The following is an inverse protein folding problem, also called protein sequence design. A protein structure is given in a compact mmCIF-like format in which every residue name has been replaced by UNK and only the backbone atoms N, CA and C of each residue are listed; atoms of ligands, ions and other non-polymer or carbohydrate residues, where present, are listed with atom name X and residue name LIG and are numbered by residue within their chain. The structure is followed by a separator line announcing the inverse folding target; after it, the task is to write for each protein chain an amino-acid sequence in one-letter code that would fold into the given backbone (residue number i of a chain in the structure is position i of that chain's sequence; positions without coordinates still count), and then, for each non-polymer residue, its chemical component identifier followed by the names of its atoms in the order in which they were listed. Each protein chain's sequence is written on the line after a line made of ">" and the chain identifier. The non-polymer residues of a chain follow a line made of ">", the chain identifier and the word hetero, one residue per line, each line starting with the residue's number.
data_IF_937456996898
#
_entry.id   IF_937456996898
#
_cell.length_a   1.000
_cell.length_b   1.000
_cell.length_c   1.000
_cell.angle_alpha   90.00
_cell.angle_beta   90.00
_cell.angle_gamma   90.00
#
_symmetry.space_group_name_H-M   'P 1'
#
loop_
_entity.id
_entity.type
_entity.pdbx_description
1 polymer ?
#
# COMPACT_ATOMS: atom_id res chain seq x y z
N UNK A 1 17.57 -53.36 -55.23
CA UNK A 1 17.49 -52.55 -54.61
C UNK A 1 16.08 -51.55 -54.39
N UNK A 2 14.92 -51.98 -55.40
CA UNK A 2 13.90 -51.01 -55.09
C UNK A 2 12.95 -51.86 -54.11
N UNK A 3 13.21 -52.68 -53.14
CA UNK A 3 12.22 -53.16 -52.27
C UNK A 3 12.75 -52.81 -50.97
N UNK A 4 14.29 -52.01 -50.56
CA UNK A 4 14.35 -51.87 -49.32
C UNK A 4 14.36 -50.14 -49.07
N UNK A 5 13.84 -49.49 -50.17
CA UNK A 5 13.32 -47.72 -49.90
C UNK A 5 12.17 -47.60 -49.28
N UNK A 6 10.89 -48.73 -50.08
CA UNK A 6 9.58 -48.41 -49.39
C UNK A 6 9.34 -49.13 -47.96
N UNK A 7 10.33 -49.11 -47.05
CA UNK A 7 10.12 -50.13 -45.50
C UNK A 7 11.05 -48.86 -44.40
N UNK A 8 11.26 -47.83 -44.95
CA UNK A 8 11.59 -46.92 -44.33
C UNK A 8 11.18 -45.70 -44.37
N UNK A 9 10.40 -45.64 -45.21
CA UNK A 9 9.63 -44.09 -45.35
C UNK A 9 8.54 -43.75 -44.15
N UNK A 10 7.62 -45.08 -43.95
CA UNK A 10 6.95 -44.93 -42.80
C UNK A 10 7.17 -44.12 -41.37
N UNK A 11 8.23 -44.90 -40.93
CA UNK A 11 8.77 -44.62 -39.56
C UNK A 11 9.26 -43.47 -39.14
N UNK A 12 10.21 -43.12 -40.14
CA UNK A 12 11.03 -41.80 -40.32
C UNK A 12 10.41 -40.55 -40.04
N UNK A 13 9.44 -40.51 -40.48
CA UNK A 13 8.30 -39.74 -40.24
C UNK A 13 7.68 -38.98 -39.10
N UNK A 14 7.23 -40.39 -39.12
CA UNK A 14 6.25 -40.28 -37.30
C UNK A 14 7.89 -40.00 -36.32
N UNK A 15 9.07 -40.53 -36.26
CA UNK A 15 10.17 -39.90 -35.35
C UNK A 15 10.10 -38.49 -35.51
N UNK A 16 10.48 -37.61 -36.72
CA UNK A 16 10.06 -36.38 -37.13
C UNK A 16 9.28 -35.45 -36.01
N UNK A 17 8.53 -35.85 -36.50
CA UNK A 17 7.03 -35.20 -35.76
C UNK A 17 7.17 -35.70 -34.78
N UNK A 18 7.24 -36.62 -33.33
CA UNK A 18 7.32 -36.83 -32.51
C UNK A 18 8.52 -35.61 -31.76
N UNK A 19 9.58 -35.68 -32.38
CA UNK A 19 11.01 -35.03 -31.64
C UNK A 19 10.24 -33.37 -32.08
N UNK A 20 9.56 -33.11 -33.36
CA UNK A 20 9.22 -31.75 -33.18
C UNK A 20 7.97 -31.00 -31.98
N UNK A 21 7.34 -32.41 -32.13
CA UNK A 21 5.93 -32.39 -30.65
C UNK A 21 6.84 -31.98 -29.43
N UNK A 22 7.58 -32.79 -29.02
CA UNK A 22 8.85 -32.77 -27.44
C UNK A 22 9.63 -31.66 -27.67
N UNK A 23 10.24 -30.94 -28.25
CA UNK A 23 10.36 -29.61 -28.58
C UNK A 23 9.71 -28.52 -28.22
N UNK A 24 8.50 -28.63 -29.11
CA UNK A 24 7.54 -27.24 -28.61
C UNK A 24 7.30 -27.42 -27.43
N UNK A 25 6.74 -28.90 -26.26
CA UNK A 25 6.43 -29.00 -25.18
C UNK A 25 7.12 -28.69 -24.40
N UNK A 26 8.55 -28.89 -24.87
CA UNK A 26 9.91 -28.29 -23.70
C UNK A 26 9.94 -27.05 -24.12
N UNK A 27 9.73 -26.19 -24.68
CA UNK A 27 9.68 -24.73 -25.12
C UNK A 27 8.22 -24.23 -24.46
N UNK A 28 7.19 -24.68 -24.76
CA UNK A 28 6.46 -24.26 -23.70
C UNK A 28 6.35 -24.30 -22.17
N UNK A 29 6.98 -25.56 -21.55
CA UNK A 29 7.07 -25.69 -20.34
C UNK A 29 8.43 -24.29 -19.60
N UNK A 30 9.34 -23.98 -20.61
CA UNK A 30 10.30 -23.65 -20.11
C UNK A 30 10.34 -21.66 -20.07
N UNK A 31 9.21 -21.43 -20.76
CA UNK A 31 8.62 -20.13 -21.19
C UNK A 31 7.39 -19.93 -21.61
N UNK A 32 6.05 -19.67 -20.91
CA UNK A 32 4.78 -19.86 -21.31
C UNK A 32 4.31 -18.66 -22.12
N UNK A 33 5.07 -17.76 -21.65
CA UNK A 33 4.92 -16.19 -22.50
C UNK A 33 5.17 -16.63 -24.13
N UNK A 34 5.94 -17.44 -24.55
CA UNK A 34 6.36 -17.19 -26.21
C UNK A 34 5.27 -17.92 -26.75
N UNK A 35 4.54 -18.92 -26.12
CA UNK A 35 3.50 -19.94 -26.25
C UNK A 35 2.10 -18.88 -26.43
N UNK A 36 2.06 -17.57 -25.34
CA UNK A 36 0.72 -16.92 -25.81
C UNK A 36 1.03 -15.92 -27.00
N UNK A 37 2.16 -15.36 -26.78
CA UNK A 37 2.90 -14.64 -28.33
C UNK A 37 2.37 -15.31 -29.90
N UNK A 38 2.46 -16.65 -29.94
CA UNK A 38 2.23 -17.07 -30.91
C UNK A 38 0.99 -17.21 -31.18
N UNK A 39 -0.28 -17.55 -30.17
CA UNK A 39 -1.52 -16.75 -30.93
C UNK A 39 -1.87 -15.68 -30.48
N UNK A 40 -1.44 -14.27 -29.82
CA UNK A 40 -1.79 -12.86 -29.73
C UNK A 40 -1.79 -12.20 -30.78
N UNK A 41 -0.58 -12.22 -30.98
CA UNK A 41 0.45 -11.25 -32.31
C UNK A 41 -0.11 -11.89 -33.87
N UNK A 42 -0.34 -10.89 -34.51
CA UNK A 42 -0.16 -10.62 -35.96
C UNK A 42 1.00 -12.12 -36.55
N UNK A 43 2.24 -11.31 -35.98
CA UNK A 43 3.22 -12.15 -36.57
C UNK A 43 3.32 -13.55 -35.84
N UNK A 44 2.61 -14.27 -34.91
CA UNK A 44 2.67 -15.49 -34.53
C UNK A 44 1.04 -16.49 -35.19
N UNK A 45 0.09 -15.40 -35.79
CA UNK A 45 -0.58 -16.26 -36.54
C UNK A 45 0.05 -15.94 -37.78
N UNK A 46 0.12 -15.13 -38.11
CA UNK A 46 1.02 -15.55 -39.87
C UNK A 46 2.24 -16.99 -40.07
N UNK A 47 2.99 -16.83 -38.44
CA UNK A 47 3.96 -18.13 -38.50
C UNK A 47 3.05 -19.37 -38.56
N UNK A 48 1.71 -19.57 -37.95
CA UNK A 48 1.07 -20.59 -38.23
C UNK A 48 0.14 -21.19 -39.19
N UNK A 49 -0.22 -20.05 -39.87
CA UNK A 49 -0.61 -19.99 -41.14
C UNK A 49 0.37 -21.16 -41.70
N UNK A 50 1.53 -20.51 -41.85
CA UNK A 50 2.88 -20.95 -42.72
C UNK A 50 3.12 -22.50 -42.27
N UNK A 51 3.19 -22.62 -40.99
CA UNK A 51 3.44 -23.64 -40.74
C UNK A 51 2.22 -24.95 -40.95
N UNK A 52 1.03 -24.72 -40.91
CA UNK A 52 -0.20 -24.96 -41.54
C UNK A 52 0.23 -25.49 -42.87
N UNK A 53 0.19 -24.63 -43.69
CA UNK A 53 0.86 -24.51 -45.30
C UNK A 53 1.59 -25.57 -45.74
N UNK A 54 3.07 -25.42 -44.89
CA UNK A 54 4.18 -26.61 -45.03
C UNK A 54 4.00 -27.44 -44.93
N UNK A 55 2.94 -28.04 -43.97
CA UNK A 55 2.44 -29.86 -42.89
C UNK A 55 1.44 -29.83 -44.38
N UNK A 56 0.60 -29.01 -45.13
CA UNK A 56 -0.46 -29.64 -46.23
C UNK A 56 0.13 -30.01 -47.26
N UNK A 57 1.29 -29.10 -47.39
CA UNK A 57 2.11 -29.55 -48.72
C UNK A 57 2.73 -30.82 -48.47
N UNK A 58 3.16 -31.35 -47.54
CA UNK A 58 3.71 -32.38 -46.95
C UNK A 58 2.78 -33.62 -47.40
N UNK A 59 1.38 -33.73 -46.68
CA UNK A 59 0.79 -34.31 -46.30
C UNK A 59 -1.25 -33.64 -46.07
N UNK A 60 -1.60 -33.79 -46.67
CA UNK A 60 -3.24 -32.96 -46.81
C UNK A 60 -3.49 -33.40 -44.89
N UNK A 61 -3.40 -34.81 -45.14
CA UNK A 61 -4.54 -35.58 -43.72
C UNK A 61 -3.67 -35.09 -42.88
N UNK A 62 -2.37 -35.05 -42.63
CA UNK A 62 -1.77 -34.42 -41.20
C UNK A 62 -1.85 -32.83 -40.63
N UNK A 63 -1.99 -32.04 -42.05
CA UNK A 63 -2.07 -30.55 -42.14
C UNK A 63 -3.51 -30.15 -41.82
N UNK A 64 -4.76 -30.99 -41.97
CA UNK A 64 -5.82 -31.01 -41.64
C UNK A 64 -5.83 -31.07 -40.27
N UNK A 65 -5.67 -32.32 -39.27
CA UNK A 65 -5.46 -32.42 -38.39
C UNK A 65 -4.62 -31.86 -37.46
N UNK A 66 -3.81 -31.38 -37.82
CA UNK A 66 -2.77 -29.76 -37.34
C UNK A 66 -3.27 -28.64 -36.45
N UNK A 67 -4.29 -28.38 -38.38
CA UNK A 67 -5.33 -27.03 -38.27
C UNK A 67 -6.57 -27.05 -37.11
N UNK A 68 -6.89 -28.11 -37.36
CA UNK A 68 -7.71 -28.66 -36.27
C UNK A 68 -7.75 -28.43 -34.75
N UNK A 69 -6.40 -29.52 -34.35
CA UNK A 69 -5.86 -29.17 -32.87
C UNK A 69 -5.85 -27.70 -32.44
N UNK A 70 -4.68 -26.74 -33.85
CA UNK A 70 -4.57 -25.51 -33.31
C UNK A 70 -5.52 -24.63 -33.51
N UNK A 71 -6.84 -24.92 -33.85
CA UNK A 71 -8.21 -24.06 -33.84
C UNK A 71 -8.99 -24.35 -32.34
N UNK A 72 -8.71 -25.41 -31.75
CA UNK A 72 -9.28 -26.29 -30.17
C UNK A 72 -8.03 -25.35 -29.29
N UNK A 73 -7.10 -25.23 -29.71
CA UNK A 73 -6.24 -24.52 -28.87
C UNK A 73 -6.86 -23.05 -28.62
N UNK A 74 -6.39 -22.67 -29.79
CA UNK A 74 -7.04 -21.36 -29.90
C UNK A 74 -8.15 -20.59 -29.40
N UNK A 75 -9.41 -21.76 -29.74
CA UNK A 75 -10.69 -21.22 -29.10
C UNK A 75 -10.18 -21.85 -27.21
N UNK A 76 -9.96 -22.31 -26.86
CA UNK A 76 -9.40 -22.64 -25.27
C UNK A 76 -8.76 -21.36 -25.01
N UNK A 77 -7.72 -21.04 -25.49
CA UNK A 77 -7.50 -19.52 -25.06
C UNK A 77 -8.35 -18.37 -24.61
N UNK A 78 -8.99 -18.22 -26.40
CA UNK A 78 -9.93 -17.49 -26.48
C UNK A 78 -11.31 -17.36 -25.21
N UNK A 79 -11.55 -18.90 -25.36
CA UNK A 79 -12.83 -19.26 -24.01
C UNK A 79 -11.62 -18.47 -22.64
N UNK A 80 -10.71 -18.77 -22.09
CA UNK A 80 -10.18 -18.55 -20.75
C UNK A 80 -10.12 -17.02 -20.87
N UNK A 81 -9.93 -16.38 -21.51
CA UNK A 81 -10.14 -14.89 -21.58
C UNK A 81 -11.62 -14.41 -21.46
N UNK A 82 -13.23 -15.29 -21.82
CA UNK A 82 -14.06 -14.57 -22.42
C UNK A 82 -15.14 -15.15 -21.01
N UNK A 83 -14.10 -16.21 -20.20
CA UNK A 83 -14.99 -16.46 -18.79
C UNK A 83 -15.42 -14.97 -17.71
N UNK A 84 -14.43 -14.09 -17.64
CA UNK A 84 -14.46 -13.17 -17.07
C UNK A 84 -15.30 -12.00 -18.02
N UNK A 85 -16.79 -12.39 -16.93
CA UNK A 85 -18.25 -12.07 -16.92
C UNK A 85 -18.59 -10.67 -17.27
N UNK A 86 -19.48 -11.02 -19.34
CA UNK A 86 -19.98 -10.22 -19.83
C UNK A 86 -21.15 -10.42 -19.32
N UNK A 87 -22.31 -9.18 -19.00
CA UNK A 87 -23.71 -9.45 -18.55
C UNK A 87 -24.25 -7.94 -17.89
N UNK A 88 -24.54 -7.24 -19.15
CA UNK A 88 -25.17 -6.36 -19.59
C UNK A 88 -24.78 -5.39 -20.80
N UNK A 89 -25.42 -5.87 -21.75
CA UNK A 89 -26.30 -4.56 -22.73
C UNK A 89 -25.61 -3.36 -23.11
N UNK A 90 -24.16 -3.48 -23.70
CA UNK A 90 -24.63 -2.39 -24.68
C UNK A 90 -24.36 -0.98 -24.18
N UNK A 91 -23.10 0.05 -24.54
CA UNK A 91 -22.50 1.46 -25.82
C UNK A 91 -20.96 0.44 -26.15
N UNK A 92 -21.30 0.54 -27.60
CA UNK A 92 -20.07 0.57 -27.96
C UNK A 92 -19.34 1.58 -27.79
N UNK A 93 -17.86 1.80 -28.03
CA UNK A 93 -16.62 0.77 -28.58
C UNK A 93 -15.25 1.30 -28.29
N UNK A 94 -14.53 0.66 -27.39
CA UNK A 94 -13.09 1.10 -27.34
C UNK A 94 -12.47 0.31 -26.16
N UNK A 95 -12.64 -0.78 -25.84
CA UNK A 95 -12.30 -1.14 -23.88
C UNK A 95 -11.06 -2.30 -24.76
N UNK A 96 -10.77 -2.26 -25.53
CA UNK A 96 -9.82 -3.72 -26.32
C UNK A 96 -8.48 -3.93 -25.83
N UNK A 97 -7.91 -2.79 -25.15
CA UNK A 97 -6.50 -3.03 -25.51
C UNK A 97 -5.48 -3.17 -24.59
N UNK A 98 -6.32 -2.41 -23.04
CA UNK A 98 -5.39 -2.84 -22.03
C UNK A 98 -6.05 -3.71 -20.89
N UNK A 99 -5.38 -4.54 -20.03
CA UNK A 99 -5.69 -5.58 -18.66
C UNK A 99 -6.96 -4.57 -17.98
N UNK A 100 -8.28 -4.92 -17.64
CA UNK A 100 -9.23 -4.24 -17.18
C UNK A 100 -8.86 -4.52 -15.49
N UNK A 101 -8.08 -3.43 -15.36
CA UNK A 101 -7.45 -3.66 -13.65
C UNK A 101 -8.03 -2.45 -12.82
N UNK A 102 -9.44 -2.10 -12.96
CA UNK A 102 -10.45 -1.25 -11.94
C UNK A 102 -11.42 -2.22 -11.95
N UNK A 103 -11.55 -2.89 -10.93
CA UNK A 103 -13.47 -3.44 -10.80
C UNK A 103 -13.80 -2.33 -10.63
N UNK A 104 -14.69 -1.89 -10.83
CA UNK A 104 -15.98 -1.08 -11.16
C UNK A 104 -16.65 -1.31 -9.50
N UNK A 105 -16.91 -0.51 -8.49
CA UNK A 105 -18.01 -1.11 -7.62
C UNK A 105 -18.87 -1.62 -7.89
N UNK A 106 -19.23 -3.09 -7.54
CA UNK A 106 -21.06 -3.38 -7.68
C UNK A 106 -21.61 -3.01 -6.42
N UNK A 107 -22.03 -2.03 -6.18
CA UNK A 107 -22.89 -1.34 -5.13
C UNK A 107 -23.24 0.27 -5.10
N UNK A 108 -23.92 0.36 -4.10
CA UNK A 108 -24.30 2.04 -3.85
C UNK A 108 -22.64 2.72 -4.09
N UNK A 109 -22.43 3.47 -4.95
CA UNK A 109 -21.12 3.90 -4.95
C UNK A 109 -21.52 5.15 -4.23
N UNK A 110 -20.25 5.39 -3.47
CA UNK A 110 -20.11 6.86 -2.76
C UNK A 110 -20.28 8.39 -3.36
N UNK A 111 -19.20 7.95 -4.59
CA UNK A 111 -18.53 8.94 -5.57
C UNK A 111 -19.63 8.89 -6.59
N UNK A 112 -19.79 10.17 -7.30
CA UNK A 112 -20.98 9.96 -8.72
C UNK A 112 -20.04 9.37 -9.78
N UNK A 113 -20.92 8.60 -10.87
CA UNK A 113 -20.46 7.45 -11.61
C UNK A 113 -19.27 8.55 -12.50
N UNK A 114 -19.74 10.23 -13.13
CA UNK A 114 -18.86 10.69 -13.32
C UNK A 114 -17.59 11.10 -13.35
N UNK A 115 -17.38 11.08 -11.45
CA UNK A 115 -16.24 11.13 -10.61
C UNK A 115 -15.38 9.96 -10.88
N UNK A 116 -15.75 8.40 -11.02
CA UNK A 116 -15.33 7.90 -10.93
C UNK A 116 -14.43 7.57 -12.26
N UNK A 117 -15.03 7.37 -13.56
CA UNK A 117 -14.93 7.36 -15.03
C UNK A 117 -13.72 8.46 -15.14
N UNK A 118 -14.02 9.88 -14.38
CA UNK A 118 -12.76 10.87 -14.73
C UNK A 118 -11.36 10.24 -13.92
N UNK A 119 -11.64 9.61 -12.76
CA UNK A 119 -10.65 9.33 -11.66
C UNK A 119 -10.12 8.12 -12.78
N UNK A 120 -10.65 7.04 -12.69
CA UNK A 120 -9.76 5.98 -13.44
C UNK A 120 -9.63 6.53 -14.60
N UNK A 121 -9.97 7.21 -15.55
CA UNK A 121 -8.70 8.28 -16.95
C UNK A 121 -8.07 9.21 -16.37
N UNK A 122 -7.93 9.67 -15.22
CA UNK A 122 -7.01 10.37 -14.90
C UNK A 122 -5.61 9.53 -14.80
N UNK A 123 -5.99 8.30 -13.70
CA UNK A 123 -5.13 7.78 -12.88
C UNK A 123 -4.44 6.78 -14.28
N UNK A 124 -4.81 6.41 -15.55
CA UNK A 124 -4.43 5.67 -16.54
C UNK A 124 -3.88 6.64 -17.23
N UNK A 125 -3.31 7.75 -17.37
CA UNK A 125 -2.90 8.68 -17.62
C UNK A 125 -1.55 9.10 -17.08
N UNK A 126 -1.58 9.48 -15.68
CA UNK A 126 -0.91 9.53 -14.77
C UNK A 126 0.26 9.06 -14.38
N UNK A 127 -0.96 7.55 -14.21
CA UNK A 127 -0.26 6.42 -12.70
C UNK A 127 -0.76 5.08 -13.30
N UNK A 128 -0.14 4.83 -15.06
CA UNK A 128 -0.70 4.10 -15.65
C UNK A 128 -0.13 2.30 -15.04
N UNK A 129 0.87 2.25 -14.15
CA UNK A 129 1.86 1.09 -13.11
C UNK A 129 1.09 0.72 -12.60
N UNK A 130 0.14 2.19 -11.97
CA UNK A 130 -1.11 1.19 -10.30
C UNK A 130 -2.37 1.24 -10.48
N UNK A 131 -2.66 0.13 -9.74
CA UNK A 131 -4.06 -0.52 -9.81
C UNK A 131 -5.05 0.35 -8.32
N UNK A 132 -5.88 0.53 -8.99
CA UNK A 132 -6.65 1.40 -7.47
C UNK A 132 -8.12 0.42 -7.55
N UNK A 133 -8.21 0.09 -6.14
CA UNK A 133 -9.30 -0.25 -5.59
C UNK A 133 -10.26 1.00 -5.31
N UNK A 134 -11.38 0.95 -6.19
CA UNK A 134 -12.16 1.79 -5.82
C UNK A 134 -13.26 1.74 -5.14
N UNK A 135 -13.45 0.43 -3.92
CA UNK A 135 -14.40 0.08 -3.13
C UNK A 135 -13.55 0.71 -1.94
N UNK A 136 -12.05 0.13 -1.54
CA UNK A 136 -11.07 1.02 -0.26
C UNK A 136 -11.21 2.57 -0.78
N UNK A 137 -10.67 2.97 -1.67
CA UNK A 137 -10.40 4.56 -2.39
C UNK A 137 -11.93 5.08 -1.89
N UNK A 138 -12.89 4.76 -1.88
CA UNK A 138 -13.94 5.61 -2.34
C UNK A 138 -14.35 5.78 -0.23
N UNK A 139 -13.72 4.65 0.62
CA UNK A 139 -13.88 4.94 2.20
C UNK A 139 -12.94 5.14 2.73
N UNK A 140 -11.38 6.04 1.86
CA UNK A 140 -11.11 6.84 2.58
C UNK A 140 -11.16 8.11 1.93
N UNK A 141 -11.54 8.42 0.96
CA UNK A 141 -11.64 10.13 0.49
C UNK A 141 -13.34 10.27 0.21
N UNK A 142 -13.50 11.46 -0.12
CA UNK A 142 -14.49 12.05 -0.54
C UNK A 142 -15.09 12.29 -1.89
N UNK A 143 -16.13 12.52 -2.55
CA UNK A 143 -16.19 12.97 -4.22
C UNK A 143 -15.40 14.43 -4.51
N UNK A 144 -15.44 15.54 -3.42
CA UNK A 144 -14.57 16.77 -3.33
C UNK A 144 -13.60 16.32 -3.24
N UNK A 145 -12.96 15.83 -2.60
CA UNK A 145 -11.44 15.48 -2.86
C UNK A 145 -10.69 15.24 -3.77
N UNK A 146 -11.72 14.05 -4.40
CA UNK A 146 -11.32 13.41 -6.00
C UNK A 146 -10.97 14.29 -7.35
N UNK A 147 -12.47 14.95 -6.70
CA UNK A 147 -12.93 16.56 -8.01
C UNK A 147 -11.47 17.66 -7.81
N UNK A 148 -10.92 17.16 -6.68
CA UNK A 148 -9.95 18.34 -6.93
C UNK A 148 -8.59 17.07 -6.52
N UNK A 149 -8.61 16.48 -6.97
CA UNK A 149 -7.27 15.69 -7.46
C UNK A 149 -7.87 15.64 -9.08
N UNK A 150 -8.72 15.59 -9.53
CA UNK A 150 -9.01 15.74 -11.10
C UNK A 150 -8.68 17.29 -11.77
N UNK A 151 -9.06 18.37 -11.04
CA UNK A 151 -8.82 19.67 -11.21
C UNK A 151 -7.15 20.35 -11.14
N UNK A 152 -6.20 19.55 -9.98
CA UNK A 152 -5.49 19.91 -9.65
C UNK A 152 -4.51 19.42 -9.80
N UNK A 153 -4.36 17.67 -10.40
CA UNK A 153 -3.49 16.96 -10.88
C UNK A 153 -2.58 16.54 -9.18
N UNK A 154 -2.97 16.91 -8.17
CA UNK A 154 -2.98 16.35 -6.62
C UNK A 154 -3.98 16.03 -5.44
N UNK A 155 -3.85 15.76 -5.25
CA UNK A 155 -4.75 15.09 -4.01
C UNK A 155 -4.52 16.22 -2.90
N UNK A 156 -6.05 16.27 -1.89
CA UNK A 156 -5.50 17.79 -0.87
C UNK A 156 -4.91 17.79 -0.20
N UNK A 157 -3.63 17.43 0.23
CA UNK A 157 -2.90 17.06 1.90
C UNK A 157 -3.19 18.28 2.13
N UNK A 158 -2.83 18.38 3.63
CA UNK A 158 -2.64 19.06 4.44
C UNK A 158 -0.84 19.58 5.10
N UNK A 159 -1.41 20.78 5.04
CA UNK A 159 0.15 21.34 4.83
C UNK A 159 1.64 20.42 5.92
N UNK A 160 0.43 19.63 7.52
CA UNK A 160 1.21 19.16 8.07
C UNK A 160 1.74 17.86 7.77
N UNK A 161 0.73 17.25 6.91
CA UNK A 161 0.91 16.17 6.24
C UNK A 161 2.18 16.15 5.46
N UNK A 162 1.87 16.94 4.45
CA UNK A 162 3.34 17.38 2.89
C UNK A 162 4.67 17.33 4.36
N UNK A 163 4.63 17.99 5.46
CA UNK A 163 5.95 18.61 5.90
C UNK A 163 6.44 17.03 6.38
N UNK A 164 5.39 15.96 7.43
CA UNK A 164 5.53 14.36 7.27
C UNK A 164 6.25 13.81 6.44
N UNK A 165 5.51 13.92 5.68
CA UNK A 165 6.27 13.30 4.43
C UNK A 165 7.32 13.77 3.93
N UNK A 166 7.53 14.72 3.51
CA UNK A 166 9.27 15.41 3.09
C UNK A 166 10.05 15.25 4.18
N UNK A 167 10.03 15.24 5.56
CA UNK A 167 10.67 14.63 6.56
C UNK A 167 10.97 13.17 6.54
N UNK A 168 10.03 12.65 6.36
CA UNK A 168 10.35 10.92 6.16
C UNK A 168 11.52 10.43 4.66
N UNK A 169 11.23 11.34 3.78
CA UNK A 169 11.92 10.98 2.55
C UNK A 169 13.17 11.31 2.94
N UNK A 170 13.24 13.03 3.66
CA UNK A 170 14.50 13.38 4.03
C UNK A 170 15.47 12.46 4.72
N UNK A 171 14.69 11.67 5.76
CA UNK A 171 15.60 10.79 7.09
C UNK A 171 15.89 9.69 6.30
N UNK A 172 15.19 9.19 5.07
CA UNK A 172 15.26 7.79 4.34
C UNK A 172 16.47 7.73 4.26
N UNK A 173 17.59 6.55 4.14
CA UNK A 173 19.24 6.48 3.59
C UNK A 173 19.01 5.85 2.53
N UNK A 174 17.65 5.53 2.30
CA UNK A 174 17.75 4.31 1.10
C UNK A 174 17.04 5.18 -0.05
N UNK A 175 16.45 5.89 -0.11
CA UNK A 175 15.62 6.94 -0.86
C UNK A 175 16.63 8.01 -1.41
N UNK A 176 17.21 8.29 -2.50
CA UNK A 176 17.89 9.49 -2.92
C UNK A 176 17.34 10.61 -4.10
N UNK A 177 15.48 10.28 -3.38
CA UNK A 177 15.09 11.20 -4.33
C UNK A 177 15.02 12.94 -3.72
N UNK A 178 14.87 14.09 -4.23
CA UNK A 178 14.32 14.80 -3.48
C UNK A 178 12.81 15.15 -2.71
N UNK A 179 12.86 15.73 -1.57
CA UNK A 179 11.64 15.46 -0.82
C UNK A 179 10.50 16.11 -1.10
N UNK A 180 10.53 17.12 -2.02
CA UNK A 180 9.29 17.92 -2.77
C UNK A 180 9.07 17.27 -4.11
N UNK A 181 9.65 16.68 -5.01
CA UNK A 181 9.48 16.03 -6.27
C UNK A 181 8.88 14.95 -5.57
N UNK A 182 9.33 14.02 -4.47
CA UNK A 182 8.94 13.02 -4.37
C UNK A 182 7.21 13.36 -3.92
N UNK A 183 7.09 14.25 -3.04
CA UNK A 183 5.72 14.56 -2.47
C UNK A 183 5.06 15.09 -3.82
N UNK A 184 5.54 15.24 -4.69
CA UNK A 184 4.25 16.31 -5.61
C UNK A 184 4.10 14.96 -6.43
N UNK A 185 4.72 13.94 -6.36
CA UNK A 185 4.37 12.23 -7.03
C UNK A 185 3.62 11.57 -6.10
N UNK A 186 3.86 11.53 -5.36
CA UNK A 186 2.93 10.70 -4.19
C UNK A 186 1.11 11.38 -3.91
N UNK A 187 1.87 12.69 -4.18
CA UNK A 187 0.05 13.64 -4.25
C UNK A 187 -0.52 13.06 -5.95
N UNK A 188 -0.41 12.12 -6.59
CA UNK A 188 -1.01 11.85 -7.67
C UNK A 188 -1.76 10.45 -7.18
N UNK A 189 -1.07 10.00 -6.29
CA UNK A 189 -1.32 8.81 -6.26
C UNK A 189 -1.91 8.39 -4.82
N UNK A 190 -1.93 8.82 -3.88
CA UNK A 190 -1.88 8.59 -2.35
C UNK A 190 -2.82 9.62 -1.84
N UNK A 191 -4.19 9.41 -1.53
CA UNK A 191 -5.26 10.69 -0.59
C UNK A 191 -4.47 10.33 0.60
N UNK A 192 -4.90 11.32 1.41
CA UNK A 192 -4.51 12.13 2.77
C UNK A 192 -4.52 10.94 3.91
N UNK A 193 -5.69 10.43 3.81
CA UNK A 193 -5.12 9.19 4.68
C UNK A 193 -4.34 7.83 4.37
N UNK A 194 -4.54 7.37 2.90
CA UNK A 194 -3.36 6.14 2.25
C UNK A 194 -1.78 6.92 2.71
N UNK A 195 -1.87 8.12 2.56
CA UNK A 195 -0.36 8.42 3.31
C UNK A 195 -0.27 8.66 4.74
N UNK A 196 -1.23 9.08 5.51
CA UNK A 196 -0.66 8.95 6.79
C UNK A 196 -0.46 7.39 7.22
N UNK A 197 -1.73 6.21 6.93
CA UNK A 197 -1.56 5.31 6.87
C UNK A 197 -0.42 4.54 6.82
N UNK A 198 0.55 4.67 5.44
CA UNK A 198 1.68 4.42 5.34
C UNK A 198 2.93 4.88 5.91
N UNK A 199 2.45 6.39 6.58
CA UNK A 199 3.58 7.01 7.62
C UNK A 199 3.43 6.29 8.50
N UNK A 200 2.11 6.23 9.11
CA UNK A 200 1.82 5.10 10.35
C UNK A 200 2.31 4.27 10.78
N UNK A 201 3.39 2.93 10.12
CA UNK A 201 3.82 2.39 10.03
C UNK A 201 5.00 1.86 9.80
N UNK A 202 5.85 3.56 9.78
CA UNK A 202 7.06 3.91 9.75
C UNK A 202 7.74 4.20 11.22
N UNK A 203 6.75 4.26 12.10
CA UNK A 203 7.11 5.11 13.43
C UNK A 203 6.99 4.00 14.35
N UNK A 204 7.49 4.38 15.77
CA UNK A 204 7.54 3.38 16.71
C UNK A 204 6.53 2.53 16.80
N UNK A 205 5.18 3.22 17.36
CA UNK A 205 3.78 2.21 17.57
C UNK A 205 3.61 1.35 15.85
N UNK A 206 3.47 1.58 14.86
CA UNK A 206 3.52 0.87 13.88
C UNK A 206 4.11 -0.15 13.54
N UNK A 207 5.66 0.09 13.97
CA UNK A 207 6.78 -1.02 14.15
C UNK A 207 6.61 -1.89 15.16
N UNK A 208 5.71 -1.99 16.27
CA UNK A 208 5.27 -2.42 17.71
C UNK A 208 3.59 -3.23 16.92
N UNK A 209 3.29 -2.51 16.62
CA UNK A 209 1.71 -3.39 16.18
C UNK A 209 2.10 -4.17 15.21
N UNK A 210 3.27 -4.09 14.11
CA UNK A 210 3.50 -5.13 12.89
C UNK A 210 4.63 -5.91 13.31
N UNK A 211 5.39 -5.44 14.57
CA UNK A 211 6.40 -6.52 14.52
C UNK A 211 6.47 -7.19 15.96
N UNK A 212 5.98 -6.66 16.90
CA UNK A 212 5.79 -7.00 18.21
C UNK A 212 6.83 -6.17 19.59
N UNK A 213 6.45 -6.57 20.36
CA UNK A 213 7.82 -5.82 21.12
C UNK A 213 8.40 -7.23 21.74
N UNK A 214 9.50 -7.16 22.21
CA UNK A 214 10.48 -8.68 22.96
C UNK A 214 10.35 -8.39 24.37
N UNK A 215 10.10 -9.81 24.98
CA UNK A 215 9.65 -9.46 26.34
C UNK A 215 10.56 -10.61 26.97
N UNK A 216 11.90 -10.94 26.89
CA UNK A 216 12.68 -11.43 26.99
C UNK A 216 13.59 -12.75 26.63
N UNK A 217 13.71 -14.28 26.80
CA UNK A 217 14.18 -15.22 26.19
C UNK A 217 14.05 -16.28 27.44
N UNK A 218 13.73 -17.51 26.69
CA UNK A 218 13.58 -18.38 27.71
C UNK A 218 15.07 -18.96 28.29
N UNK A 219 15.38 -19.28 29.49
CA UNK A 219 16.19 -19.53 29.99
C UNK A 219 17.13 -20.80 28.97
N UNK A 220 16.47 -21.73 28.63
CA UNK A 220 17.33 -22.85 27.90
C UNK A 220 17.79 -22.58 26.23
N UNK A 221 16.94 -21.53 25.82
CA UNK A 221 17.18 -20.97 24.64
C UNK A 221 18.13 -20.16 24.02
N UNK A 222 18.88 -20.14 22.90
CA UNK A 222 19.81 -19.23 22.20
C UNK A 222 19.52 -17.68 22.52
N UNK A 223 19.98 -16.62 23.02
CA UNK A 223 20.12 -15.11 23.30
C UNK A 223 19.49 -14.78 21.93
N UNK A 224 19.64 -15.23 20.74
CA UNK A 224 19.26 -15.06 19.40
C UNK A 224 17.50 -15.07 19.34
N UNK A 225 17.22 -15.63 20.14
CA UNK A 225 15.88 -16.34 20.22
C UNK A 225 14.61 -15.41 21.83
N UNK A 226 14.00 -14.47 21.02
CA UNK A 226 13.49 -13.50 22.05
C UNK A 226 11.54 -13.85 22.31
N UNK A 227 11.48 -14.30 23.11
CA UNK A 227 9.90 -13.86 23.05
C UNK A 227 9.51 -13.14 23.24
N UNK A 228 8.37 -12.58 22.06
CA UNK A 228 7.39 -11.80 21.42
C UNK A 228 6.64 -11.15 22.09
N UNK A 229 5.41 -10.19 22.37
CA UNK A 229 4.63 -9.90 22.68
C UNK A 229 4.10 -8.85 20.86
N UNK A 230 3.34 -9.36 20.10
CA UNK A 230 2.61 -9.10 18.60
C UNK A 230 0.98 -8.85 18.48
N UNK A 231 0.71 -8.40 17.56
CA UNK A 231 -0.60 -8.70 16.88
C UNK A 231 -0.51 -10.19 16.18
N UNK A 232 -1.94 -10.88 16.54
CA UNK A 232 -2.44 -12.05 15.67
C UNK A 232 -3.52 -12.47 15.56
N UNK A 233 -3.80 -13.61 14.87
CA UNK A 233 -5.10 -13.72 14.66
C UNK A 233 -4.84 -14.83 15.61
N UNK A 234 -6.29 -15.04 16.47
CA UNK A 234 -6.31 -16.11 17.80
C UNK A 234 -7.25 -17.22 16.74
N UNK A 235 -6.56 -18.34 16.06
CA UNK A 235 -7.26 -19.53 15.40
C UNK A 235 -7.65 -19.02 14.48
N UNK A 236 -8.98 -19.90 13.76
CA UNK A 236 -9.75 -19.40 13.15
C UNK A 236 -10.51 -18.03 13.34
N UNK A 237 -10.30 -17.24 14.55
CA UNK A 237 -10.65 -15.63 14.23
C UNK A 237 -10.35 -14.44 13.58
N UNK A 238 -11.19 -14.07 12.49
CA UNK A 238 -10.71 -13.00 11.58
C UNK A 238 -10.04 -11.93 12.82
N UNK A 239 -10.26 -11.96 13.71
CA UNK A 239 -10.05 -10.83 14.82
C UNK A 239 -8.57 -10.83 15.00
N UNK A 240 -8.35 -9.73 14.83
CA UNK A 240 -6.98 -9.37 15.59
C UNK A 240 -6.40 -9.22 17.06
N UNK A 241 -5.55 -9.61 17.53
CA UNK A 241 -5.73 -9.45 18.96
C UNK A 241 -4.00 -9.25 19.86
N UNK A 242 -3.97 -8.82 20.36
CA UNK A 242 -2.02 -8.96 21.03
C UNK A 242 -1.76 -10.56 22.11
N UNK A 243 -1.11 -10.89 21.54
CA UNK A 243 -0.51 -12.53 21.48
C UNK A 243 1.09 -12.65 22.05
N UNK A 244 1.05 -13.66 22.87
CA UNK A 244 2.56 -13.37 23.43
C UNK A 244 2.71 -15.11 22.65
N UNK A 245 3.81 -14.91 22.33
CA UNK A 245 4.58 -16.00 21.80
C UNK A 245 5.88 -16.46 22.67
N UNK A 246 5.81 -17.72 23.03
CA UNK A 246 7.19 -18.09 23.44
C UNK A 246 7.65 -19.35 23.29
N UNK A 247 8.90 -18.96 22.92
CA UNK A 247 9.80 -20.11 21.99
C UNK A 247 10.17 -21.44 23.00
N UNK A 248 9.93 -22.51 22.90
CA UNK A 248 10.21 -23.37 23.75
C UNK A 248 11.01 -24.48 23.37
N UNK A 249 11.93 -24.32 22.23
CA UNK A 249 13.03 -25.36 21.65
C UNK A 249 12.38 -25.39 20.39
N UNK A 250 13.19 -26.57 19.33
CA UNK A 250 12.98 -27.07 18.48
C UNK A 250 12.22 -28.56 18.47
N UNK A 251 11.91 -28.85 17.21
CA UNK A 251 11.60 -30.04 17.27
C UNK A 251 12.34 -31.49 16.77
N UNK A 252 12.53 -32.23 17.28
CA UNK A 252 13.82 -33.36 17.05
C UNK A 252 14.33 -33.79 15.40
N UNK A 253 13.12 -34.07 14.67
CA UNK A 253 13.11 -34.66 13.45
C UNK A 253 13.91 -33.64 12.27
N UNK A 254 13.18 -32.43 12.20
CA UNK A 254 13.12 -31.31 11.28
C UNK A 254 13.99 -29.75 12.15
N UNK A 255 14.46 -29.75 13.33
CA UNK A 255 15.08 -28.74 13.39
C UNK A 255 14.14 -27.48 13.59
N UNK A 256 12.83 -27.62 12.77
CA UNK A 256 11.81 -26.34 13.32
C UNK A 256 12.10 -25.71 14.62
N UNK A 257 11.60 -24.27 14.60
CA UNK A 257 11.60 -23.88 15.73
C UNK A 257 10.21 -24.09 16.68
N UNK A 258 9.71 -24.57 17.67
CA UNK A 258 8.69 -24.60 18.61
C UNK A 258 8.04 -23.61 19.09
N UNK A 259 6.83 -23.20 19.13
CA UNK A 259 6.46 -21.84 20.05
C UNK A 259 4.78 -22.16 20.88
N UNK A 260 4.70 -21.38 21.83
CA UNK A 260 3.32 -21.80 22.33
C UNK A 260 3.13 -19.64 22.29
N UNK A 261 1.73 -20.18 21.42
CA UNK A 261 0.86 -18.51 21.41
C UNK A 261 0.07 -18.49 22.05
N UNK A 262 -0.50 -17.78 23.45
CA UNK A 262 -1.41 -17.58 24.35
C UNK A 262 -1.57 -15.77 24.23
N UNK A 263 -3.16 -16.07 24.27
CA UNK A 263 -3.55 -14.56 24.29
C UNK A 263 -3.70 -13.93 25.64
N UNK A 264 -3.22 -12.63 25.63
CA UNK A 264 -2.86 -11.62 26.18
C UNK A 264 -3.98 -10.64 26.90
N UNK A 265 -4.27 -10.82 28.43
CA UNK A 265 -5.02 -9.51 28.43
C UNK A 265 -4.57 -7.86 28.55
N UNK A 266 -5.25 -7.23 27.80
CA UNK A 266 -4.82 -6.16 27.41
C UNK A 266 -4.36 -5.06 28.95
N UNK A 267 -4.81 -5.71 29.85
CA UNK A 267 -4.76 -4.82 31.34
C UNK A 267 -3.25 -5.44 31.66
N UNK A 268 -2.44 -6.67 30.94
CA UNK A 268 -1.27 -6.67 31.39
C UNK A 268 -0.52 -6.01 30.47
N UNK A 269 -0.73 -5.47 29.30
CA UNK A 269 0.35 -5.42 28.56
C UNK A 269 1.80 -3.96 28.82
N UNK A 270 0.73 -3.00 29.79
CA UNK A 270 1.84 -2.48 30.81
C UNK A 270 2.75 -2.98 31.16
N UNK A 271 2.36 -4.10 32.00
CA UNK A 271 3.77 -5.13 32.54
C UNK A 271 4.46 -6.14 32.22
N UNK A 272 4.11 -6.48 30.68
CA UNK A 272 4.46 -7.38 30.14
C UNK A 272 5.64 -6.74 28.86
N UNK A 273 5.30 -5.36 28.56
CA UNK A 273 5.93 -4.70 27.66
C UNK A 273 6.28 -3.30 28.40
N UNK A 274 7.72 -3.41 28.33
CA UNK A 274 8.09 -2.21 28.58
C UNK A 274 8.20 -0.88 27.21
N UNK A 275 7.69 0.28 28.60
CA UNK A 275 7.86 1.11 28.47
C UNK A 275 5.97 1.64 27.74
N UNK A 276 5.56 0.55 27.34
CA UNK A 276 4.11 0.41 27.10
C UNK A 276 2.88 0.95 27.91
N UNK A 277 2.34 1.75 27.92
CA UNK A 277 0.84 2.76 28.81
C UNK A 277 0.09 3.13 28.06
N UNK A 278 -1.50 2.82 27.94
CA UNK A 278 -2.81 3.40 27.90
C UNK A 278 -2.66 4.93 27.98
N UNK A 279 -3.22 5.27 27.12
CA UNK A 279 -3.41 6.57 27.27
C UNK A 279 -4.28 6.81 27.95
N UNK A 280 -4.51 8.19 29.15
CA UNK A 280 -5.18 8.78 30.30
C UNK A 280 -6.60 8.66 29.81
N UNK A 281 -7.59 8.29 30.66
CA UNK A 281 -9.54 8.04 30.10
C UNK A 281 -9.45 6.98 28.80
N UNK A 282 -8.98 6.35 28.22
CA UNK A 282 -9.10 5.28 27.79
C UNK A 282 -9.64 4.20 28.45
N UNK A 283 -8.47 3.43 29.11
CA UNK A 283 -8.33 2.19 29.37
C UNK A 283 -7.60 1.27 28.63
N UNK A 284 -7.28 0.14 29.38
CA UNK A 284 -7.09 -1.11 28.82
C UNK A 284 -8.21 -1.23 27.79
N UNK A 285 -7.58 -1.27 26.00
CA UNK A 285 -8.18 -1.63 25.12
C UNK A 285 -7.51 -2.53 23.87
N UNK A 286 -8.12 -2.76 23.22
CA UNK A 286 -7.03 -4.01 21.94
C UNK A 286 -6.11 -2.97 21.16
N UNK A 287 -5.00 -2.80 20.87
CA UNK A 287 -4.23 -1.84 20.19
C UNK A 287 -4.26 -1.99 18.49
N UNK A 288 -4.39 -3.38 18.78
CA UNK A 288 -4.25 -3.94 17.31
C UNK A 288 -5.54 -3.78 16.15
N UNK A 289 -6.39 -3.03 16.79
CA UNK A 289 -7.97 -3.10 15.97
C UNK A 289 -6.92 -1.67 15.11
N UNK A 290 -5.84 -1.21 14.89
CA UNK A 290 -5.61 -0.28 14.05
C UNK A 290 -4.57 -0.77 12.60
N UNK A 291 -5.01 -2.25 12.94
CA UNK A 291 -4.32 -3.17 11.66
C UNK A 291 -5.97 -3.47 11.34
N UNK A 292 -6.87 -3.37 11.83
CA UNK A 292 -8.02 -3.68 10.86
C UNK A 292 -8.43 -3.08 9.33
N UNK A 293 -9.20 -3.70 8.52
CA UNK A 293 -9.77 -3.28 7.00
C UNK A 293 -11.55 -2.84 7.56
N UNK A 294 -12.17 -1.32 7.22
CA UNK A 294 -11.05 -0.43 7.99
C UNK A 294 -9.93 -0.30 9.25
N UNK A 295 -9.45 0.53 8.90
CA UNK A 295 -8.04 0.64 10.31
C UNK A 295 -9.23 1.56 11.49
N UNK A 296 -8.93 0.67 12.81
CA UNK A 296 -9.89 1.41 13.91
C UNK A 296 -9.02 2.32 14.97
N UNK A 297 -9.22 3.02 14.93
CA UNK A 297 -8.13 4.52 15.93
C UNK A 297 -8.17 4.88 17.14
N UNK A 298 -8.99 3.71 17.90
CA UNK A 298 -10.05 4.06 18.91
C UNK A 298 -9.11 3.77 20.28
N UNK A 299 -7.86 3.12 19.63
CA UNK A 299 -7.07 2.54 21.30
C UNK A 299 -5.68 3.24 20.93
N UNK A 300 -5.74 4.78 21.73
CA UNK A 300 -4.13 5.20 21.58
C UNK A 300 -3.76 4.76 22.86
N UNK A 301 -2.41 4.89 22.92
CA UNK A 301 -1.12 3.96 23.52
C UNK A 301 -0.25 5.02 23.68
N UNK A 302 0.96 4.98 24.83
CA UNK A 302 2.33 5.98 24.58
C UNK A 302 3.73 4.17 24.95
N UNK A 303 4.00 4.52 23.90
CA UNK A 303 5.46 3.51 23.53
C UNK A 303 6.78 4.22 23.76
N UNK A 304 7.66 4.17 24.75
CA UNK A 304 8.74 4.27 24.87
C UNK A 304 9.70 3.45 24.66
N UNK A 305 10.48 3.63 23.46
CA UNK A 305 11.27 2.49 22.58
C UNK A 305 13.02 3.06 23.02
N UNK A 306 13.16 4.14 24.00
CA UNK A 306 14.60 4.81 23.95
C UNK A 306 14.54 5.97 23.44
N UNK A 307 13.66 6.18 22.47
CA UNK A 307 13.82 7.56 21.84
C UNK A 307 12.78 8.50 22.33
N UNK A 308 11.98 8.47 23.86
CA UNK A 308 10.66 9.31 24.40
C UNK A 308 9.51 8.13 24.20
N UNK A 309 8.98 8.97 24.89
CA UNK A 309 7.44 8.50 25.22
C UNK A 309 6.68 9.08 24.39
N UNK A 310 6.43 10.35 23.62
CA UNK A 310 5.83 11.01 23.15
C UNK A 310 5.33 10.32 21.94
N UNK A 311 3.77 10.55 21.59
CA UNK A 311 3.22 9.51 20.18
C UNK A 311 3.68 10.77 19.05
N UNK A 312 4.04 9.94 17.98
CA UNK A 312 4.61 10.27 17.07
C UNK A 312 3.37 10.91 16.57
N UNK A 313 3.93 12.42 15.30
CA UNK A 313 3.52 12.84 14.95
C UNK A 313 2.20 12.51 13.73
N UNK A 314 2.57 11.42 13.58
CA UNK A 314 1.32 10.82 12.45
C UNK A 314 0.30 10.43 13.58
N UNK A 315 0.61 9.52 14.23
CA UNK A 315 -0.51 8.82 15.64
C UNK A 315 -1.26 10.06 15.85
N UNK A 316 -0.84 11.00 16.43
CA UNK A 316 -1.58 12.08 16.67
C UNK A 316 -2.34 12.78 16.33
N UNK A 317 -2.56 12.43 14.43
CA UNK A 317 -3.31 12.82 13.50
C UNK A 317 -4.50 11.60 13.45
N UNK A 318 -3.93 10.45 13.59
CA UNK A 318 -4.72 9.37 13.47
C UNK A 318 -5.81 9.07 14.90
N UNK A 319 -5.10 9.19 15.97
CA UNK A 319 -5.78 9.19 17.32
C UNK A 319 -6.66 10.49 17.46
N UNK A 320 -6.14 11.79 17.07
CA UNK A 320 -6.64 12.88 17.64
C UNK A 320 -6.46 13.09 18.61
N UNK A 321 -5.21 13.01 19.43
CA UNK A 321 -4.38 13.19 20.42
C UNK A 321 -2.65 14.54 20.26
N UNK A 322 -2.71 14.86 21.70
CA UNK A 322 -1.21 15.24 21.58
C UNK A 322 -0.26 14.37 21.93
N UNK A 323 1.04 14.88 22.08
CA UNK A 323 2.23 14.23 22.17
C UNK A 323 2.26 13.43 23.53
N UNK A 324 1.71 14.00 24.71
CA UNK A 324 1.20 13.10 25.85
C UNK A 324 -0.11 12.01 25.66
N UNK A 325 -0.49 11.91 24.57
CA UNK A 325 -1.61 11.48 24.36
C UNK A 325 -3.11 11.39 25.11
N UNK A 326 -2.83 12.69 25.40
CA UNK A 326 -4.55 13.66 25.94
C UNK A 326 -5.17 14.25 24.51
N UNK A 327 -6.37 13.41 24.61
CA UNK A 327 -7.46 14.43 23.65
C UNK A 327 -7.28 15.99 22.98
N UNK A 328 -6.69 15.89 21.45
CA UNK A 328 -6.89 17.32 21.56
C UNK A 328 -7.77 18.11 21.81
N UNK A 329 -7.85 19.25 22.91
CA UNK A 329 -9.35 19.94 23.09
C UNK A 329 -9.63 20.67 21.75
N UNK A 330 -11.13 20.58 21.36
CA UNK A 330 -11.23 21.41 19.77
C UNK A 330 -11.91 22.69 20.53
N UNK A 331 -11.01 23.99 19.87
CA UNK A 331 -11.29 25.21 20.03
C UNK A 331 -13.30 25.14 20.56
N UNK A 332 -13.77 24.69 19.39
CA UNK A 332 -15.52 24.57 19.34
C UNK A 332 -16.29 24.00 20.58
N UNK A 333 -15.47 23.14 21.42
CA UNK A 333 -16.18 22.42 22.60
C UNK A 333 -16.40 23.93 23.75
N UNK A 334 -15.31 25.01 24.03
CA UNK A 334 -15.64 26.07 24.69
C UNK A 334 -16.86 27.08 23.83
N UNK A 335 -18.00 26.13 24.16
CA UNK A 335 -19.39 26.79 24.45
C UNK A 335 -19.18 27.15 25.94
N UNK A 336 -19.11 28.42 26.21
CA UNK A 336 -19.62 29.07 27.63
C UNK A 336 -20.70 29.16 27.96
N UNK A 337 -20.81 27.78 28.95
CA UNK A 337 -22.28 27.64 29.61
C UNK A 337 -21.85 29.09 30.75
N UNK A 338 -23.45 29.88 30.58
CA UNK A 338 -23.21 30.66 31.50
C UNK A 338 -23.60 30.94 32.98
N UNK A 339 -22.36 30.61 33.02
CA UNK A 339 -21.85 30.78 34.58
C UNK A 339 -20.95 31.48 34.77
N UNK A 340 -21.45 32.95 35.29
CA UNK A 340 -20.97 33.76 35.61
C UNK A 340 -19.74 33.68 36.10
N UNK A 341 -18.46 34.50 34.66
CA UNK A 341 -16.99 34.37 35.66
C UNK A 341 -16.63 35.48 36.26
N UNK A 342 -16.48 35.12 37.35
CA UNK A 342 -15.79 36.09 38.57
C UNK A 342 -15.00 36.79 38.51
N UNK A 343 -15.24 38.30 38.50
CA UNK A 343 -14.39 39.32 37.36
C UNK A 343 -12.98 39.23 38.75
N UNK A 344 -13.04 39.11 40.04
CA UNK A 344 -12.11 38.85 40.73
C UNK A 344 -10.79 37.98 41.08
N UNK A 345 -11.18 36.80 39.97
CA UNK A 345 -10.14 35.67 39.76
C UNK A 345 -9.04 35.58 39.39
N UNK A 346 -8.70 36.50 38.17
CA UNK A 346 -7.76 36.08 37.62
C UNK A 346 -7.94 38.20 36.63
N UNK A 347 -6.86 38.24 37.24
CA UNK A 347 -6.86 39.61 36.43
C UNK A 347 -5.68 39.61 35.42
N UNK A 348 -4.48 39.02 35.48
CA UNK A 348 -3.96 38.81 34.65
C UNK A 348 -4.23 38.19 33.37
N UNK A 349 -5.18 37.43 33.05
CA UNK A 349 -5.72 36.64 32.29
C UNK A 349 -6.17 37.62 31.67
N UNK A 350 -7.22 38.74 31.93
CA UNK A 350 -7.66 39.99 31.54
C UNK A 350 -6.98 40.77 30.74
N UNK A 351 -5.85 41.03 31.41
CA UNK A 351 -4.82 41.99 30.72
C UNK A 351 -4.00 41.38 29.80
N UNK A 352 -3.94 39.84 29.35
CA UNK A 352 -3.07 39.26 28.74
C UNK A 352 -4.26 39.43 27.27
N UNK A 353 -5.31 39.50 27.62
CA UNK A 353 -6.38 38.84 26.82
C UNK A 353 -6.53 40.22 26.03
N UNK A 354 -6.66 41.59 26.86
CA UNK A 354 -6.87 42.92 26.21
C UNK A 354 -5.41 43.06 25.25
N UNK A 355 -4.50 42.45 25.99
CA UNK A 355 -3.32 42.83 25.24
C UNK A 355 -3.13 42.36 23.59
N UNK A 356 -3.69 41.08 23.76
CA UNK A 356 -4.09 39.82 22.15
C UNK A 356 -4.97 40.51 21.74
N UNK A 357 -5.94 40.99 22.20
CA UNK A 357 -7.22 41.68 20.79
C UNK A 357 -6.01 43.40 20.02
N UNK A 358 -5.99 44.15 21.50
CA UNK A 358 -4.93 45.25 21.01
C UNK A 358 -3.85 45.06 19.90
N UNK A 359 -3.48 43.93 19.82
CA UNK A 359 -2.17 43.45 18.80
C UNK A 359 -2.48 42.57 17.77
N UNK A 360 -3.86 42.59 17.85
CA UNK A 360 -4.64 41.60 16.56
C UNK A 360 -5.09 42.77 15.83
N UNK A 361 -5.56 44.08 16.49
CA UNK A 361 -6.35 45.26 16.25
C UNK A 361 -4.61 46.29 15.40
N UNK A 362 -3.95 46.05 15.86
CA UNK A 362 -2.26 46.57 15.37
C UNK A 362 -1.99 46.01 14.43
N UNK A 363 -1.90 44.50 14.36
CA UNK A 363 -1.26 43.93 13.08
C UNK A 363 -2.19 43.83 12.08
N UNK A 364 -3.94 43.71 11.94
CA UNK A 364 -4.70 44.36 10.44
C UNK A 364 -4.12 45.68 10.11
N UNK A 365 -4.03 46.75 11.02
CA UNK A 365 -3.93 47.98 10.67
C UNK A 365 -2.63 48.49 10.09
N UNK A 366 -1.81 47.35 10.31
CA UNK A 366 -0.23 46.99 9.62
C UNK A 366 -0.47 46.24 8.25
N UNK A 367 -1.40 45.44 8.52
CA UNK A 367 -1.96 44.67 6.82
C UNK A 367 -2.43 45.84 6.21
N UNK A 368 -3.10 46.62 6.51
CA UNK A 368 -3.34 47.44 5.73
C UNK A 368 -2.79 48.39 4.68
N UNK A 369 -1.38 48.74 5.62
CA UNK A 369 -0.26 49.71 4.85
C UNK A 369 0.80 48.98 4.01
N UNK A 370 0.54 47.44 4.09
CA UNK A 370 1.92 46.86 3.00
C UNK A 370 1.56 46.50 1.77
N UNK A 371 0.56 46.87 1.30
CA UNK A 371 0.30 46.52 0.03
C UNK A 371 0.87 47.62 -0.77
N UNK A 372 2.15 48.33 -0.92
CA UNK A 372 3.22 49.15 -1.35
C UNK A 372 4.43 48.58 -0.95
N UNK A 373 5.30 47.56 -1.50
CA UNK A 373 6.82 47.87 -1.76
C UNK A 373 7.41 46.52 -1.79
N UNK A 374 8.09 46.34 -2.61
CA UNK A 374 8.82 45.01 -3.37
C UNK A 374 10.31 45.20 -2.60
N UNK A 375 10.87 43.53 -2.19
CA UNK A 375 12.01 43.52 -2.77
C UNK A 375 13.26 42.93 -1.96
N UNK A 376 13.95 41.73 -2.31
CA UNK A 376 14.77 41.32 -2.30
C UNK A 376 15.56 40.89 -1.03
N UNK A 377 15.81 39.50 -0.62
CA UNK A 377 17.38 38.53 -0.96
C UNK A 377 18.07 38.51 0.38
N UNK A 378 19.10 37.91 1.34
CA UNK A 378 19.86 37.29 0.98
C UNK A 378 20.28 35.76 2.31
N UNK A 379 20.75 34.63 1.66
CA UNK A 379 21.76 33.79 2.30
C UNK A 379 22.09 33.77 3.97
N UNK A 380 22.43 32.41 4.30
CA UNK A 380 23.80 32.01 4.83
C UNK A 380 23.17 32.03 6.33
N UNK A 381 23.81 30.51 7.16
CA UNK A 381 24.96 29.67 6.63
C UNK A 381 24.89 28.56 7.93
N UNK A 382 25.43 27.09 7.67
CA UNK A 382 25.44 26.08 8.17
C UNK A 382 26.05 25.76 9.33
N UNK A 383 25.66 24.69 10.31
CA UNK A 383 26.38 24.35 11.23
C UNK A 383 26.07 22.47 11.25
N UNK A 384 27.26 22.05 11.31
CA UNK A 384 27.53 20.70 11.15
C UNK A 384 27.60 19.84 12.69
N UNK A 385 26.61 18.69 13.12
CA UNK A 385 27.42 17.69 13.83
C UNK A 385 27.54 16.23 13.67
N UNK A 386 28.25 15.62 13.44
CA UNK A 386 27.99 13.81 13.49
C UNK A 386 27.91 13.33 14.37
N UNK A 387 27.51 12.09 14.60
CA UNK A 387 27.26 10.68 15.50
C UNK A 387 25.99 10.39 15.49
N UNK A 388 25.34 8.95 15.53
CA UNK A 388 25.84 8.08 15.46
C UNK A 388 24.73 6.81 14.92
N UNK A 389 25.27 5.66 14.00
CA UNK A 389 24.12 4.49 13.89
C UNK A 389 23.72 3.86 15.08
N UNK A 390 22.36 3.62 14.14
CA UNK A 390 21.84 2.42 15.19
C UNK A 390 20.45 1.93 13.48
N UNK A 391 21.12 0.55 12.79
CA UNK A 391 20.43 0.20 12.14
C UNK A 391 19.18 -0.56 12.19
N UNK A 392 18.02 -0.55 11.52
CA UNK A 392 16.65 -0.86 12.10
C UNK A 392 15.31 -0.53 11.09
N UNK A 393 15.52 -0.13 9.98
CA UNK A 393 13.94 -0.33 8.96
C UNK A 393 14.26 -0.71 7.63
N UNK A 394 13.52 -2.17 7.27
CA UNK A 394 13.75 -2.15 5.65
C UNK A 394 12.04 -1.95 5.71
N UNK A 395 11.88 -0.57 4.86
CA UNK A 395 10.80 -0.57 4.20
C UNK A 395 10.54 -0.69 2.30
N UNK A 396 9.49 -1.24 2.17
CA UNK A 396 9.57 -1.40 0.60
C UNK A 396 9.77 -0.51 0.39
N UNK A 397 10.33 -0.46 -0.86
CA UNK A 397 11.14 0.94 -1.94
C UNK A 397 9.65 1.95 -2.17
N UNK A 398 9.16 3.05 -2.03
CA UNK A 398 9.21 4.27 -2.45
C UNK A 398 9.61 4.14 -3.98
N UNK A 399 9.08 3.78 -5.25
CA UNK A 399 9.30 3.81 -6.36
C UNK A 399 10.21 4.86 -6.25
N UNK A 400 11.61 4.50 -6.86
CA UNK A 400 12.77 5.33 -7.42
C UNK A 400 12.37 5.20 -8.94
N UNK A 401 12.68 6.22 -9.30
CA UNK A 401 11.96 6.58 -10.99
C UNK A 401 13.39 6.25 -11.91
N UNK A 402 13.72 5.10 -11.51
CA UNK A 402 14.89 4.10 -12.51
C UNK A 402 14.12 2.80 -13.32
N UNK A 403 14.00 2.92 -14.16
CA UNK A 403 13.26 2.27 -15.13
C UNK A 403 13.87 0.51 -15.46
N UNK A 404 13.68 0.01 -14.56
CA UNK A 404 13.27 -1.58 -14.51
C UNK A 404 12.22 -2.14 -13.67
N UNK A 405 11.65 -3.05 -14.45
CA UNK A 405 10.15 -3.72 -14.31
C UNK A 405 9.78 -3.85 -12.86
N UNK A 406 8.84 -2.86 -12.71
CA UNK A 406 8.08 -2.65 -11.55
C UNK A 406 6.83 -3.62 -11.51
N UNK A 407 6.86 -4.46 -10.62
CA UNK A 407 6.14 -5.50 -10.47
C UNK A 407 4.63 -4.40 -9.61
N UNK A 408 3.69 -4.83 -10.22
CA UNK A 408 2.34 -4.14 -10.43
C UNK A 408 1.99 -3.76 -8.51
N UNK A 409 2.23 -2.41 -8.47
CA UNK A 409 1.64 -1.44 -7.51
C UNK A 409 0.35 -2.30 -6.84
N UNK A 410 -0.52 -2.92 -6.00
CA UNK A 410 -1.76 -3.01 -6.07
C UNK A 410 -1.98 -1.89 -4.64
N UNK A 411 -3.18 -0.72 -5.23
CA UNK A 411 -3.70 0.24 -4.10
C UNK A 411 -4.82 -0.19 -3.65
N UNK A 412 -5.17 -0.05 -2.59
CA UNK A 412 -6.50 -0.56 -2.55
C UNK A 412 -6.37 -2.52 -2.07
N UNK A 413 -5.65 -3.16 -2.46
CA UNK A 413 -5.86 -4.50 -1.88
C UNK A 413 -5.38 -4.80 -0.25
N UNK A 414 -6.34 -5.73 0.03
CA UNK A 414 -6.35 -6.47 1.49
C UNK A 414 -5.04 -6.81 1.23
N UNK A 415 -4.32 -6.12 2.39
CA UNK A 415 -2.99 -6.75 2.74
C UNK A 415 -3.23 -7.73 3.39
N UNK A 416 -2.71 -9.15 2.75
CA UNK A 416 -2.52 -10.61 2.85
C UNK A 416 -1.79 -10.63 4.15
N UNK A 417 -2.42 -10.69 5.48
CA UNK A 417 -1.67 -11.34 6.29
C UNK A 417 -2.65 -12.99 6.59
#
# INVERSE_FOLDING_TARGET
>A
MNRIRNRLSGNSAMFGVILVLVLLAILVYIEPTYFKYIFKTFLGNMILFAMIGLICMLDIRWGIGFAAMSFIVYQAFHISEGFAGDGSGGVDSLRGLYPEGYPIPKGNTVWPPSVIDDFIKFQKIHNPNVKFDLDILQKQATAEEAESLLKNGKWPWSPDIQSMYKKAIAENNIINTEPGSSLNNAQTVYNQNAILQLLSWNSKEGSFLLNGSIIGHTADMPDNINNLIRCGKNGDSEDLSMQKIEYTGYNGIYGNMNSTVTPVDYKDLPSLVNGFSFTDGVGACNPCVALNDPADYSCPFLLNTGNGAEVSNVWQQLWGVDSEGQKKMNPEELTPDKKKLNKKEFPLLNELKDEIIKSQEEIEKEKGKEKGKNGKEKKGKKMEKNIGDIQGSVIPPIVSNETHDISEINYGTKNVF
#
